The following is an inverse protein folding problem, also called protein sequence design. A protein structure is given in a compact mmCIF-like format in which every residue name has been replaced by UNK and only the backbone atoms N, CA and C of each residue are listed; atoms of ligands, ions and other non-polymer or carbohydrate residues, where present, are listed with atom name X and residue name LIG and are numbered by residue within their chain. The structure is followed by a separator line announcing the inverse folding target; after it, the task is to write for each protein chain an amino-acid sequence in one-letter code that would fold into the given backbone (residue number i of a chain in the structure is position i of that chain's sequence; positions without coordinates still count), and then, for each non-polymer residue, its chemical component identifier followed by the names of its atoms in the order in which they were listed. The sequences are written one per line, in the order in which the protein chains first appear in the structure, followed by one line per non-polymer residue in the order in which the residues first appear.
data_IF_888284484681
#
_entry.id   IF_888284484681
#
_cell.length_a   1.000
_cell.length_b   1.000
_cell.length_c   1.000
_cell.angle_alpha   90.00
_cell.angle_beta   90.00
_cell.angle_gamma   90.00
#
_symmetry.space_group_name_H-M   'P 1'
#
loop_
_entity.id
_entity.type
_entity.pdbx_description
1 polymer ?
#
# COMPACT_ATOMS: atom_id res chain seq x y z
N UNK A 1 6.99 58.80 -64.76
CA UNK A 1 7.97 58.11 -63.77
C UNK A 1 8.91 58.47 -62.32
N UNK A 2 8.67 59.61 -61.74
CA UNK A 2 9.10 60.08 -60.66
C UNK A 2 8.24 59.78 -59.49
N UNK A 3 7.19 59.89 -59.37
CA UNK A 3 5.84 59.35 -58.44
C UNK A 3 5.89 57.62 -58.11
N UNK A 4 5.93 57.21 -59.12
CA UNK A 4 6.29 55.52 -58.72
C UNK A 4 7.62 55.17 -57.38
N UNK A 5 8.54 56.03 -57.71
CA UNK A 5 9.34 56.11 -57.10
C UNK A 5 9.38 56.40 -55.72
N UNK A 6 8.59 57.36 -55.38
CA UNK A 6 8.34 58.42 -54.28
C UNK A 6 7.38 57.23 -53.32
N UNK A 7 6.06 57.07 -54.30
CA UNK A 7 5.35 56.11 -53.14
C UNK A 7 5.95 54.74 -52.77
N UNK A 8 7.40 54.02 -53.97
CA UNK A 8 7.75 52.54 -53.38
C UNK A 8 8.55 53.09 -52.53
N UNK A 9 9.60 54.62 -52.27
CA UNK A 9 10.23 54.56 -50.92
C UNK A 9 9.08 54.84 -49.77
N UNK A 10 7.96 55.52 -49.84
CA UNK A 10 7.14 55.67 -48.98
C UNK A 10 6.51 54.64 -48.23
N UNK A 11 6.04 53.56 -49.18
CA UNK A 11 5.54 51.81 -48.65
C UNK A 11 6.71 51.48 -48.02
N UNK A 12 8.06 51.19 -48.50
CA UNK A 12 9.42 50.31 -47.79
C UNK A 12 9.82 51.31 -46.46
N UNK A 13 9.17 52.81 -45.99
CA UNK A 13 9.54 53.30 -44.67
C UNK A 13 8.20 52.75 -43.90
N UNK A 14 6.99 52.68 -44.35
CA UNK A 14 5.89 51.94 -43.52
C UNK A 14 5.70 50.63 -43.34
N UNK A 15 6.66 49.88 -44.03
CA UNK A 15 6.62 48.28 -43.70
C UNK A 15 7.87 48.70 -42.77
N UNK A 16 9.35 49.23 -42.77
CA UNK A 16 10.07 49.54 -41.77
C UNK A 16 9.78 50.05 -40.40
N UNK A 17 8.60 50.89 -40.24
CA UNK A 17 8.40 51.77 -39.55
C UNK A 17 7.02 50.82 -38.85
N UNK A 18 6.35 49.58 -39.06
CA UNK A 18 5.51 48.84 -38.46
C UNK A 18 5.94 48.78 -36.73
N UNK A 19 5.36 49.54 -36.06
CA UNK A 19 4.91 49.39 -34.18
C UNK A 19 5.06 48.16 -34.10
N UNK A 20 6.56 47.50 -33.60
CA UNK A 20 6.98 46.26 -33.02
C UNK A 20 5.92 46.24 -31.50
N UNK A 21 4.70 45.87 -31.53
CA UNK A 21 4.06 45.66 -30.48
C UNK A 21 4.67 44.64 -30.00
N UNK A 22 5.57 44.71 -28.84
CA UNK A 22 5.97 43.83 -27.88
C UNK A 22 4.62 43.96 -26.92
N UNK A 23 4.00 42.70 -27.19
CA UNK A 23 3.24 42.35 -26.29
C UNK A 23 4.12 42.02 -24.93
N UNK A 24 4.04 42.69 -23.89
CA UNK A 24 4.34 42.57 -22.53
C UNK A 24 3.78 41.25 -21.81
N UNK A 25 5.21 40.41 -22.08
CA UNK A 25 4.79 38.94 -21.58
C UNK A 25 4.27 39.24 -20.21
N UNK A 26 3.19 38.83 -19.79
CA UNK A 26 3.11 39.26 -18.67
C UNK A 26 3.41 38.65 -17.17
N UNK A 27 4.78 39.01 -17.01
CA UNK A 27 5.67 38.16 -15.84
C UNK A 27 4.76 38.02 -15.07
N UNK A 28 4.18 37.13 -14.57
CA UNK A 28 2.96 36.77 -13.54
C UNK A 28 3.99 36.12 -12.79
N UNK A 29 4.25 37.20 -11.60
CA UNK A 29 4.58 36.76 -10.21
C UNK A 29 3.81 35.80 -9.44
N UNK A 30 4.17 34.82 -9.00
CA UNK A 30 3.54 33.35 -8.16
C UNK A 30 4.04 32.39 -8.42
N UNK A 31 3.07 31.28 -8.07
CA UNK A 31 3.90 29.80 -8.46
C UNK A 31 4.25 29.46 -10.06
N UNK A 32 5.21 28.70 -10.25
CA UNK A 32 5.04 28.09 -11.30
C UNK A 32 4.34 26.49 -11.58
N UNK A 33 4.04 26.05 -12.39
CA UNK A 33 3.13 24.90 -13.05
C UNK A 33 4.07 23.81 -12.27
N UNK A 34 2.90 22.88 -11.97
CA UNK A 34 3.65 21.58 -11.23
C UNK A 34 4.83 21.64 -10.10
N UNK A 35 4.24 22.83 -8.98
CA UNK A 35 5.03 22.71 -8.08
C UNK A 35 4.99 22.34 -6.51
N UNK A 36 4.27 21.20 -6.15
CA UNK A 36 4.17 20.57 -4.89
C UNK A 36 5.19 19.65 -4.92
N UNK A 37 6.39 19.54 -3.91
CA UNK A 37 7.35 18.32 -3.74
C UNK A 37 7.42 18.34 -2.38
N UNK A 38 7.89 16.62 -2.17
CA UNK A 38 7.67 16.21 -0.48
C UNK A 38 9.43 16.28 -0.21
N UNK A 39 9.95 16.48 1.50
CA UNK A 39 10.49 15.97 1.69
C UNK A 39 11.05 14.45 1.55
N UNK A 40 10.04 13.90 1.54
CA UNK A 40 10.52 11.89 1.36
C UNK A 40 8.99 11.20 0.26
N UNK A 41 8.99 10.56 -0.20
CA UNK A 41 8.50 9.86 -1.01
C UNK A 41 8.89 8.69 -1.81
N UNK A 42 8.12 7.79 -1.17
CA UNK A 42 6.89 7.46 -0.90
C UNK A 42 6.80 7.86 0.39
N UNK A 43 5.74 8.02 1.44
CA UNK A 43 5.81 8.48 3.07
C UNK A 43 4.50 7.56 3.10
N UNK A 44 4.49 7.06 4.24
CA UNK A 44 3.69 6.20 5.69
C UNK A 44 2.90 7.05 6.32
N UNK A 45 1.81 6.32 6.56
CA UNK A 45 0.94 6.68 8.10
C UNK A 45 1.58 7.25 9.02
N UNK A 46 1.81 8.70 9.52
CA UNK A 46 2.66 8.93 10.93
C UNK A 46 3.86 9.52 10.12
N UNK A 47 4.40 9.26 9.00
CA UNK A 47 5.78 10.36 8.67
C UNK A 47 5.47 11.64 8.93
N UNK A 48 6.54 12.10 9.45
CA UNK A 48 6.61 13.63 9.30
C UNK A 48 7.28 14.26 8.16
N UNK A 49 6.91 15.09 7.36
CA UNK A 49 7.53 15.17 6.35
C UNK A 49 6.88 16.42 5.62
N UNK A 50 7.79 17.64 5.39
CA UNK A 50 7.95 18.71 4.47
C UNK A 50 7.11 18.73 2.90
N UNK A 51 5.81 19.60 2.95
CA UNK A 51 5.58 20.00 1.71
C UNK A 51 6.11 21.49 1.11
N UNK A 52 6.85 21.16 -0.08
CA UNK A 52 7.35 22.49 -0.22
C UNK A 52 6.52 22.85 -2.03
N UNK A 53 6.66 24.06 -2.07
CA UNK A 53 6.44 24.99 -3.28
C UNK A 53 7.35 26.08 -3.65
N UNK A 54 7.84 26.50 -5.23
CA UNK A 54 8.38 27.28 -5.26
C UNK A 54 7.44 28.32 -5.93
N UNK A 55 7.99 29.33 -4.86
CA UNK A 55 7.47 30.80 -5.19
C UNK A 55 8.10 31.41 -6.11
N UNK A 56 7.57 31.92 -7.49
CA UNK A 56 9.01 32.54 -8.34
C UNK A 56 8.37 33.99 -8.77
N UNK A 57 9.50 35.31 -8.21
CA UNK A 57 9.57 36.42 -9.00
C UNK A 57 10.08 37.07 -9.88
N UNK A 58 9.63 37.28 -10.88
CA UNK A 58 10.25 37.44 -12.35
C UNK A 58 10.39 39.19 -12.09
N UNK A 59 9.22 40.21 -11.52
CA UNK A 59 9.62 41.32 -11.09
C UNK A 59 10.85 41.62 -10.76
N UNK A 60 11.45 43.04 -11.40
CA UNK A 60 12.33 43.74 -10.87
C UNK A 60 12.20 44.56 -8.99
N UNK A 61 10.68 44.24 -8.35
CA UNK A 61 10.47 44.26 -7.30
C UNK A 61 10.62 43.67 -6.44
N UNK A 62 10.34 43.54 -5.02
CA UNK A 62 10.06 42.73 -4.13
C UNK A 62 9.04 41.86 -4.20
N UNK A 63 8.85 40.69 -3.82
CA UNK A 63 7.81 40.18 -3.43
C UNK A 63 7.43 39.46 -2.42
N UNK A 64 5.85 39.78 -2.00
CA UNK A 64 5.37 39.54 -0.29
C UNK A 64 3.84 39.24 0.01
N UNK A 65 3.70 38.01 0.51
CA UNK A 65 2.63 37.11 0.52
C UNK A 65 2.17 36.41 1.68
N UNK A 66 1.66 35.30 1.69
CA UNK A 66 1.32 34.24 2.61
C UNK A 66 0.69 33.47 1.30
N UNK A 67 1.79 32.41 1.68
CA UNK A 67 1.69 30.82 1.22
C UNK A 67 0.78 29.89 1.88
N UNK A 68 -0.73 29.12 1.69
CA UNK A 68 -1.57 28.68 2.74
C UNK A 68 -1.39 27.47 1.77
N UNK A 69 -0.85 26.22 2.45
CA UNK A 69 -1.54 24.46 2.02
C UNK A 69 -2.07 24.25 2.78
N UNK A 70 -2.83 23.24 1.89
CA UNK A 70 -4.19 22.75 2.11
C UNK A 70 -4.04 20.71 1.55
N UNK A 71 -4.30 20.11 2.30
CA UNK A 71 -5.25 19.00 2.14
C UNK A 71 -6.75 19.09 1.69
N UNK A 72 -7.06 18.67 0.39
CA UNK A 72 -8.43 19.13 0.02
C UNK A 72 -9.26 20.48 0.21
N UNK A 73 -9.60 20.69 1.29
CA UNK A 73 -10.66 21.67 2.32
C UNK A 73 -9.71 22.08 3.68
N UNK A 74 -8.56 21.16 4.06
CA UNK A 74 -8.28 21.31 5.09
C UNK A 74 -6.82 22.28 4.91
N UNK A 75 -6.35 23.31 6.17
CA UNK A 75 -5.28 24.06 5.83
C UNK A 75 -4.61 23.09 6.56
N UNK A 76 -3.09 22.80 5.85
CA UNK A 76 -2.41 22.59 6.62
C UNK A 76 -1.52 22.76 7.59
N UNK A 77 -1.19 24.72 6.93
CA UNK A 77 -0.58 25.81 7.14
C UNK A 77 -0.29 26.58 6.35
N UNK A 78 0.61 27.81 7.25
CA UNK A 78 0.56 29.03 6.47
C UNK A 78 2.13 29.43 6.45
N UNK A 79 2.31 30.01 5.36
CA UNK A 79 3.99 30.93 5.94
C UNK A 79 3.96 32.01 5.29
N UNK A 80 4.64 33.11 5.81
CA UNK A 80 4.37 34.23 4.94
C UNK A 80 6.30 34.26 4.43
N UNK A 81 6.24 34.99 2.97
CA UNK A 81 7.49 34.88 2.54
C UNK A 81 7.63 36.75 2.06
N UNK A 82 8.90 36.37 1.65
CA UNK A 82 9.17 38.01 1.28
C UNK A 82 10.36 37.35 -0.20
N UNK A 83 10.48 37.41 -1.30
CA UNK A 83 10.85 37.19 -2.11
C UNK A 83 11.73 38.62 -3.23
N UNK A 84 13.20 38.40 -3.08
CA UNK A 84 13.71 39.20 -3.48
C UNK A 84 13.22 39.51 -5.51
N UNK A 85 13.67 40.52 -6.04
CA UNK A 85 13.87 41.00 -7.00
C UNK A 85 14.27 39.68 -8.22
N UNK A 86 13.46 38.96 -9.44
CA UNK A 86 14.46 38.46 -10.04
C UNK A 86 14.89 36.88 -9.59
N UNK A 87 14.04 36.70 -8.10
CA UNK A 87 14.69 35.29 -7.75
C UNK A 87 13.36 34.64 -7.00
N UNK A 88 13.71 33.14 -7.18
CA UNK A 88 12.68 32.13 -6.64
C UNK A 88 13.27 31.49 -5.17
N UNK A 89 11.99 31.40 -4.78
CA UNK A 89 12.44 30.68 -3.25
C UNK A 89 11.38 29.68 -2.72
N UNK A 90 11.82 28.45 -2.17
CA UNK A 90 11.00 27.37 -2.01
C UNK A 90 10.31 27.77 -0.47
N UNK A 91 8.79 27.72 -0.50
CA UNK A 91 8.03 27.80 1.04
C UNK A 91 7.46 26.12 1.34
N UNK A 92 7.37 26.06 2.76
CA UNK A 92 7.08 25.25 3.43
C UNK A 92 6.03 25.08 4.87
N UNK A 93 5.59 23.71 4.56
CA UNK A 93 5.19 23.42 6.39
C UNK A 93 5.51 22.13 6.10
N UNK A 94 5.39 22.40 7.94
CA UNK A 94 5.38 20.76 8.18
C UNK A 94 4.16 19.81 8.12
N UNK A 95 4.10 18.35 7.58
CA UNK A 95 2.81 18.00 7.88
C UNK A 95 2.95 16.32 7.90
N UNK A 96 1.80 16.14 9.21
CA UNK A 96 1.87 14.51 9.40
C UNK A 96 1.11 14.24 8.54
N UNK A 97 1.32 13.16 7.38
CA UNK A 97 0.67 11.98 6.88
C UNK A 97 -0.08 11.26 7.93
N UNK A 98 -1.69 11.34 7.19
CA UNK A 98 -2.49 10.25 8.00
C UNK A 98 -2.68 9.13 6.69
N UNK A 99 -3.67 8.26 6.84
CA UNK A 99 -4.29 7.63 6.01
C UNK A 99 -5.43 8.01 5.19
N UNK A 100 -5.39 7.82 4.11
CA UNK A 100 -6.33 8.03 3.08
C UNK A 100 -5.94 8.90 1.34
N UNK A 101 -6.67 8.89 1.17
CA UNK A 101 -6.41 9.79 0.13
C UNK A 101 -6.50 11.53 0.00
N UNK A 102 -5.33 11.96 -0.70
CA UNK A 102 -4.91 13.37 -0.47
C UNK A 102 -4.97 14.36 -1.44
N UNK A 103 -5.29 15.45 -1.67
CA UNK A 103 -5.26 15.97 -2.68
C UNK A 103 -4.25 17.59 -2.32
N UNK A 104 -3.10 17.53 -2.51
CA UNK A 104 -2.72 18.52 -1.56
C UNK A 104 -1.97 20.05 -2.53
N UNK A 105 -2.81 20.96 -2.54
CA UNK A 105 -2.40 22.34 -2.91
C UNK A 105 -1.78 23.61 -2.31
N UNK A 106 -1.22 24.59 -2.89
CA UNK A 106 -0.90 25.89 -2.21
C UNK A 106 -1.59 26.90 -2.80
N UNK A 107 -1.53 27.65 -2.27
CA UNK A 107 -2.48 28.62 -2.30
C UNK A 107 -1.80 30.28 -2.31
N UNK A 108 -1.47 31.36 -2.54
CA UNK A 108 -1.04 33.10 -2.07
C UNK A 108 -2.63 33.57 -1.76
N UNK A 109 -2.30 33.82 -0.91
CA UNK A 109 -2.95 35.13 0.14
C UNK A 109 -2.03 36.19 0.28
N UNK A 110 -3.24 37.27 0.26
CA UNK A 110 -2.57 38.94 0.32
C UNK A 110 -0.83 39.07 -0.58
N UNK A 111 -0.82 38.99 -1.80
CA UNK A 111 0.00 39.11 -2.64
C UNK A 111 0.33 40.59 -2.47
N UNK A 112 1.33 40.93 -2.53
CA UNK A 112 2.06 42.76 -2.77
C UNK A 112 3.42 42.81 -3.23
N UNK A 113 3.50 43.72 -4.39
CA UNK A 113 4.64 43.95 -5.08
C UNK A 113 4.99 45.57 -4.19
N UNK A 114 6.74 45.32 -3.92
CA UNK A 114 7.19 46.90 -3.63
C UNK A 114 7.01 48.08 -4.55
N UNK A 115 6.59 49.14 -4.01
CA UNK A 115 6.51 49.86 -5.20
C UNK A 115 7.24 51.22 -4.89
N UNK A 116 7.90 51.24 -3.94
CA UNK A 116 8.80 51.60 -3.49
C UNK A 116 9.64 51.75 -1.91
N UNK A 117 10.66 51.74 -1.21
CA UNK A 117 11.81 51.43 -0.12
C UNK A 117 10.32 51.38 0.42
N UNK A 118 10.62 49.80 1.17
CA UNK A 118 9.36 49.68 2.02
C UNK A 118 7.90 49.61 2.10
N UNK A 119 7.43 50.34 1.03
CA UNK A 119 6.07 50.38 0.90
C UNK A 119 5.85 49.35 -0.21
N UNK A 120 4.48 48.64 0.22
CA UNK A 120 4.00 47.29 -0.69
C UNK A 120 2.31 47.72 -1.27
N UNK A 121 2.27 47.10 -2.40
CA UNK A 121 0.96 47.47 -2.91
C UNK A 121 0.09 46.02 -2.91
N UNK A 122 -1.02 45.66 -2.74
CA UNK A 122 -1.70 44.85 -2.95
C UNK A 122 -1.71 44.62 -4.83
N UNK A 123 -1.83 43.26 -5.59
CA UNK A 123 -1.99 42.81 -6.42
C UNK A 123 -3.06 41.68 -7.04
N UNK A 124 -3.35 41.80 -7.98
CA UNK A 124 -3.96 40.41 -8.43
C UNK A 124 -3.45 39.58 -8.97
N UNK A 125 -3.13 38.30 -8.68
CA UNK A 125 -2.41 37.28 -9.74
C UNK A 125 -3.18 36.77 -10.52
N UNK A 126 -2.63 36.18 -11.81
CA UNK A 126 -3.72 35.40 -12.68
C UNK A 126 -3.65 34.59 -12.01
N UNK A 127 -2.77 33.64 -11.24
CA UNK A 127 -2.35 32.08 -10.93
C UNK A 127 -2.36 32.15 -9.12
N UNK A 128 -3.38 31.97 -8.23
CA UNK A 128 -3.29 32.27 -6.89
C UNK A 128 -2.93 30.66 -6.52
N UNK A 129 -3.34 29.89 -7.34
CA UNK A 129 -3.10 28.30 -6.92
C UNK A 129 -2.03 27.41 -7.44
N UNK A 130 -1.22 26.34 -6.98
CA UNK A 130 -0.66 26.09 -7.47
C UNK A 130 -1.71 24.71 -8.26
N UNK A 131 -1.26 23.43 -9.29
CA UNK A 131 -1.39 22.13 -9.30
C UNK A 131 -1.69 21.94 -8.38
N UNK A 132 -2.51 20.44 -8.25
CA UNK A 132 -2.78 19.77 -7.02
C UNK A 132 -2.50 18.51 -7.09
N UNK A 133 -1.57 17.92 -6.33
CA UNK A 133 -0.44 16.63 -5.97
C UNK A 133 -2.01 15.72 -5.50
N UNK A 134 -1.83 14.68 -6.20
CA UNK A 134 -2.63 13.48 -5.74
C UNK A 134 -2.02 12.08 -4.81
N UNK A 135 -2.31 11.73 -3.68
CA UNK A 135 -1.73 10.80 -3.07
C UNK A 135 -2.59 9.70 -2.59
N UNK A 136 -2.33 8.87 -2.36
CA UNK A 136 -3.39 7.46 -1.21
C UNK A 136 -2.10 6.75 -0.46
N UNK A 137 -2.42 7.11 0.75
CA UNK A 137 -1.56 6.62 1.99
C UNK A 137 -2.34 5.22 2.46
N UNK A 138 -1.81 3.99 2.59
CA UNK A 138 -2.56 2.75 3.27
C UNK A 138 -2.19 3.19 4.55
N UNK A 139 -2.64 2.47 5.41
CA UNK A 139 -3.25 2.41 6.71
C UNK A 139 -1.52 1.56 7.22
N UNK A 140 -0.96 2.02 7.92
CA UNK A 140 0.24 1.52 8.22
C UNK A 140 0.38 0.29 9.34
N UNK A 141 0.24 -1.47 8.44
CA UNK A 141 0.52 -2.55 9.41
C UNK A 141 1.21 -2.59 10.34
N UNK A 142 1.10 -2.49 11.86
CA UNK A 142 1.38 -2.25 12.52
C UNK A 142 2.77 -3.97 12.44
N UNK A 143 3.74 -3.33 13.02
CA UNK A 143 4.98 -4.62 12.85
C UNK A 143 4.49 -6.03 13.91
N UNK A 144 4.87 -6.86 13.27
CA UNK A 144 4.63 -8.57 13.93
C UNK A 144 4.89 -8.32 15.27
N UNK A 145 6.07 -7.78 15.72
CA UNK A 145 6.91 -7.89 16.70
C UNK A 145 6.05 -7.04 17.86
N UNK A 146 5.58 -5.89 17.45
CA UNK A 146 5.09 -4.64 18.35
C UNK A 146 3.71 -5.29 18.70
N UNK A 147 3.05 -5.68 17.32
CA UNK A 147 1.67 -6.37 17.35
C UNK A 147 1.39 -7.77 18.81
N UNK A 148 3.17 -8.63 18.49
CA UNK A 148 2.66 -9.33 19.79
C UNK A 148 3.38 -9.05 20.92
N UNK A 149 3.77 -7.56 21.11
CA UNK A 149 4.13 -7.12 22.53
C UNK A 149 2.90 -6.29 23.07
N UNK A 150 2.21 -5.70 22.09
CA UNK A 150 1.18 -5.08 22.61
C UNK A 150 0.02 -6.09 22.99
N UNK A 151 -0.09 -7.39 22.11
CA UNK A 151 -0.97 -8.51 22.46
C UNK A 151 -0.28 -8.73 23.85
N UNK A 152 0.77 -8.92 23.91
CA UNK A 152 0.77 -9.83 25.41
C UNK A 152 0.80 -9.26 26.49
N UNK A 153 1.43 -7.31 26.76
CA UNK A 153 0.40 -6.37 27.65
C UNK A 153 -1.05 -6.58 27.36
N UNK A 154 -2.13 -5.88 26.57
CA UNK A 154 -3.37 -6.52 26.23
C UNK A 154 -3.93 -7.48 26.83
N UNK A 155 -3.16 -9.00 26.62
CA UNK A 155 -3.22 -10.12 27.12
C UNK A 155 -3.34 -10.44 28.42
N UNK A 156 -1.93 -10.12 28.93
CA UNK A 156 -2.29 -10.15 29.98
C UNK A 156 -2.45 -9.55 31.33
N UNK A 157 -3.23 -8.57 31.10
CA UNK A 157 -4.28 -7.49 32.01
C UNK A 157 -5.81 -7.81 31.46
N UNK A 158 -6.22 -8.28 30.76
CA UNK A 158 -7.08 -8.33 30.16
C UNK A 158 -8.12 -10.05 29.73
N UNK A 159 -6.84 -11.04 29.52
CA UNK A 159 -6.93 -12.23 29.56
C UNK A 159 -6.57 -13.11 30.70
N UNK A 160 -7.46 -13.19 31.85
CA UNK A 160 -6.70 -14.16 32.62
C UNK A 160 -7.41 -15.29 31.99
N UNK A 161 -6.62 -16.34 32.47
CA UNK A 161 -6.37 -17.09 32.02
C UNK A 161 -7.96 -18.37 31.96
N UNK A 162 -8.17 -19.15 30.90
CA UNK A 162 -9.77 -19.93 30.88
C UNK A 162 -9.54 -20.66 32.51
N UNK A 163 -8.69 -20.90 33.06
CA UNK A 163 -8.84 -21.17 33.81
C UNK A 163 -9.66 -20.79 35.36
N UNK A 164 -9.62 -19.11 35.31
CA UNK A 164 -10.44 -18.21 35.85
C UNK A 164 -11.91 -18.12 35.65
N UNK A 165 -12.43 -18.82 34.33
CA UNK A 165 -13.59 -18.96 34.19
C UNK A 165 -14.50 -20.34 34.78
N UNK A 166 -13.60 -21.25 34.82
CA UNK A 166 -13.68 -22.70 35.48
C UNK A 166 -13.64 -22.17 36.76
N UNK A 167 -12.96 -21.50 37.39
CA UNK A 167 -13.23 -20.88 38.97
C UNK A 167 -14.78 -19.88 39.50
N UNK A 168 -14.60 -19.20 38.28
CA UNK A 168 -16.15 -18.51 38.11
C UNK A 168 -17.24 -19.18 38.24
N UNK A 169 -17.06 -20.04 36.93
CA UNK A 169 -18.21 -21.09 36.95
C UNK A 169 -18.45 -22.17 37.96
N UNK A 170 -18.25 -22.13 39.03
CA UNK A 170 -17.67 -22.99 39.87
C UNK A 170 -18.84 -21.99 41.25
N UNK A 171 -18.38 -20.71 40.75
CA UNK A 171 -18.20 -19.60 42.22
C UNK A 171 -20.06 -19.26 41.80
N UNK A 172 -20.56 -19.38 40.62
CA UNK A 172 -21.82 -18.38 40.22
C UNK A 172 -22.61 -19.58 40.18
N UNK A 173 -22.58 -20.53 39.46
CA UNK A 173 -23.50 -22.04 39.52
C UNK A 173 -23.72 -23.02 40.09
N UNK A 174 -24.67 -23.53 40.78
CA UNK A 174 -25.04 -24.36 41.41
C UNK A 174 -24.11 -26.06 41.00
N UNK A 175 -24.32 -26.54 42.09
CA UNK A 175 -23.07 -28.22 41.49
C UNK A 175 -23.89 -29.03 40.34
N UNK A 176 -25.20 -28.48 40.48
CA UNK A 176 -25.94 -29.17 39.57
C UNK A 176 -25.65 -29.03 37.64
N UNK A 177 -25.37 -28.21 38.06
CA UNK A 177 -25.00 -27.12 36.49
C UNK A 177 -23.79 -26.86 36.26
N UNK A 178 -22.45 -26.69 36.85
CA UNK A 178 -21.30 -26.66 36.95
C UNK A 178 -20.34 -27.87 36.74
N UNK A 179 -21.27 -29.04 37.07
CA UNK A 179 -20.02 -30.26 36.47
C UNK A 179 -20.49 -30.61 34.89
N UNK A 180 -21.86 -30.61 35.13
CA UNK A 180 -21.46 -30.99 33.28
C UNK A 180 -21.47 -30.00 32.53
N UNK A 181 -21.48 -28.76 32.81
CA UNK A 181 -20.61 -28.01 32.04
C UNK A 181 -19.69 -27.84 31.56
N UNK A 182 -18.88 -28.22 33.08
CA UNK A 182 -17.11 -27.60 33.49
C UNK A 182 -16.51 -29.59 32.21
N UNK A 183 -17.30 -30.20 32.88
CA UNK A 183 -17.00 -31.46 31.51
C UNK A 183 -17.38 -31.31 30.36
N UNK A 184 -18.34 -30.79 29.74
CA UNK A 184 -18.10 -30.51 28.32
C UNK A 184 -17.16 -29.66 27.92
N UNK A 185 -16.82 -28.38 28.26
CA UNK A 185 -15.83 -27.77 28.40
C UNK A 185 -14.51 -28.59 28.19
N UNK A 186 -13.97 -29.12 28.82
CA UNK A 186 -13.14 -30.33 29.29
C UNK A 186 -12.44 -30.71 27.91
N UNK A 187 -14.06 -31.89 27.38
CA UNK A 187 -14.23 -32.80 26.33
C UNK A 187 -14.13 -31.86 24.90
N UNK A 188 -14.18 -30.89 25.13
CA UNK A 188 -14.37 -29.88 23.68
C UNK A 188 -12.79 -29.12 23.85
N UNK A 189 -12.14 -28.84 24.78
CA UNK A 189 -10.81 -28.44 24.24
C UNK A 189 -9.88 -29.30 24.21
N UNK A 190 -10.06 -30.70 24.72
CA UNK A 190 -9.49 -32.24 24.78
C UNK A 190 -9.45 -32.32 23.12
N UNK A 191 -10.60 -32.77 22.63
CA UNK A 191 -10.98 -32.50 21.43
C UNK A 191 -10.40 -31.36 20.56
N UNK A 192 -10.24 -30.20 20.69
CA UNK A 192 -10.01 -28.86 19.75
C UNK A 192 -8.05 -29.55 19.61
N UNK A 193 -7.41 -29.47 21.38
CA UNK A 193 -5.96 -30.21 20.95
C UNK A 193 -6.12 -31.52 19.99
N UNK A 194 -6.26 -32.64 20.44
CA UNK A 194 -6.19 -33.51 19.28
C UNK A 194 -6.53 -33.09 18.21
N UNK A 195 -7.62 -33.04 17.53
CA UNK A 195 -7.88 -32.30 16.15
C UNK A 195 -6.79 -31.36 15.79
N UNK A 196 -6.19 -30.80 16.09
CA UNK A 196 -5.01 -29.59 16.35
C UNK A 196 -3.67 -30.68 15.88
N UNK A 197 -3.13 -31.39 16.59
CA UNK A 197 -2.06 -32.38 16.32
C UNK A 197 -2.68 -33.33 15.18
N UNK A 198 -4.03 -33.76 15.03
CA UNK A 198 -3.85 -34.26 13.74
C UNK A 198 -3.94 -33.75 12.75
N UNK A 199 -4.02 -32.39 12.54
CA UNK A 199 -4.17 -31.46 11.37
C UNK A 199 -2.28 -31.27 11.18
N UNK A 200 -1.86 -31.43 11.95
CA UNK A 200 -0.85 -30.80 11.94
C UNK A 200 0.03 -32.03 10.97
N UNK A 201 -0.07 -32.95 12.01
CA UNK A 201 0.56 -34.87 11.39
C UNK A 201 0.11 -34.78 9.89
N UNK A 202 -1.40 -34.65 9.39
CA UNK A 202 -1.72 -34.90 8.13
C UNK A 202 -1.17 -33.58 7.47
N UNK A 203 -1.20 -32.51 7.82
CA UNK A 203 -0.41 -31.34 7.31
C UNK A 203 0.94 -31.89 6.49
N UNK A 204 1.73 -32.44 7.38
CA UNK A 204 3.04 -32.84 7.00
C UNK A 204 3.62 -34.13 6.02
N UNK A 205 2.86 -35.01 6.22
CA UNK A 205 1.85 -35.98 5.29
C UNK A 205 1.78 -35.55 3.95
N UNK A 206 1.25 -34.62 3.58
CA UNK A 206 0.57 -34.17 2.48
C UNK A 206 1.45 -33.38 2.17
N UNK A 207 2.43 -32.56 2.37
CA UNK A 207 3.78 -31.72 2.06
C UNK A 207 4.58 -32.67 1.75
N UNK A 208 5.04 -33.68 2.55
CA UNK A 208 5.90 -34.63 2.20
C UNK A 208 5.66 -35.45 0.91
N UNK A 209 4.33 -35.79 0.50
CA UNK A 209 3.95 -36.61 -0.72
C UNK A 209 4.15 -35.22 -2.29
N UNK A 210 3.45 -33.90 -1.95
CA UNK A 210 3.65 -32.76 -2.84
C UNK A 210 5.14 -33.12 -3.36
N UNK A 211 6.07 -32.85 -2.20
CA UNK A 211 7.59 -33.18 -2.71
C UNK A 211 7.75 -33.95 -3.28
N UNK A 212 7.38 -35.20 -2.94
CA UNK A 212 8.23 -36.57 -3.93
C UNK A 212 7.39 -36.48 -4.86
N UNK A 213 6.23 -35.76 -5.27
CA UNK A 213 6.25 -35.94 -6.80
C UNK A 213 6.52 -34.75 -7.61
N UNK A 214 6.75 -33.66 -7.01
CA UNK A 214 7.70 -32.64 -7.40
C UNK A 214 9.05 -33.37 -8.43
N UNK A 215 9.80 -34.26 -6.80
CA UNK A 215 11.14 -34.97 -7.63
C UNK A 215 10.90 -35.83 -8.82
N UNK A 216 9.87 -36.54 -8.35
CA UNK A 216 9.73 -37.68 -9.47
C UNK A 216 9.12 -37.15 -10.67
N UNK A 217 8.49 -35.96 -10.94
CA UNK A 217 8.53 -35.33 -12.28
C UNK A 217 9.64 -34.38 -13.33
N UNK A 218 10.61 -34.37 -12.48
CA UNK A 218 12.03 -33.71 -12.75
C UNK A 218 12.84 -34.83 -12.88
N UNK A 219 12.93 -35.26 -14.16
CA UNK A 219 13.83 -36.08 -13.94
C UNK A 219 14.88 -35.07 -15.15
N UNK A 220 16.54 -34.80 -14.40
CA UNK A 220 17.85 -34.73 -14.72
C UNK A 220 18.02 -33.13 -14.61
N UNK A 221 18.54 -32.85 -13.42
CA UNK A 221 20.15 -32.31 -13.80
C UNK A 221 20.78 -32.26 -12.48
N UNK A 222 21.28 -33.50 -12.04
CA UNK A 222 22.54 -33.93 -11.37
C UNK A 222 23.75 -34.38 -12.24
N UNK A 223 24.31 -33.62 -12.79
CA UNK A 223 25.56 -34.46 -13.27
C UNK A 223 26.15 -33.16 -14.47
N UNK A 224 26.32 -31.65 -14.52
CA UNK A 224 27.43 -31.35 -15.12
C UNK A 224 28.44 -30.60 -14.39
N UNK A 225 29.45 -31.57 -13.66
CA UNK A 225 30.68 -30.67 -13.18
C UNK A 225 31.64 -31.89 -12.73
N UNK A 226 32.67 -31.99 -14.08
CA UNK A 226 33.68 -33.01 -13.68
C UNK A 226 34.15 -33.58 -15.05
N UNK A 227 35.65 -32.82 -15.80
CA UNK A 227 36.79 -33.44 -16.48
C UNK A 227 36.78 -33.36 -17.84
N UNK A 228 37.04 -32.79 -18.36
CA UNK A 228 38.13 -32.81 -19.36
C UNK A 228 38.44 -33.30 -20.19
N UNK A 229 38.35 -33.81 -21.53
CA UNK A 229 39.59 -33.61 -22.98
C UNK A 229 39.35 -35.12 -23.44
N UNK A 230 39.15 -34.67 -24.97
CA UNK A 230 40.42 -35.69 -25.61
C UNK A 230 39.66 -37.11 -26.17
N UNK A 231 39.75 -37.02 -27.63
CA UNK A 231 39.08 -37.93 -28.88
C UNK A 231 38.50 -39.51 -28.44
N UNK A 232 38.27 -40.07 -29.48
CA UNK A 232 38.20 -40.78 -30.83
C UNK A 232 36.95 -41.25 -31.23
N UNK A 233 36.60 -41.59 -32.38
CA UNK A 233 36.09 -42.34 -33.02
C UNK A 233 35.17 -43.86 -32.55
N UNK A 234 34.15 -43.85 -32.79
CA UNK A 234 34.04 -45.23 -33.80
C UNK A 234 31.94 -45.27 -33.83
N UNK A 235 31.38 -45.52 -35.19
CA UNK A 235 30.54 -46.48 -36.02
C UNK A 235 30.18 -47.03 -35.42
N UNK A 236 28.83 -47.51 -35.57
CA UNK A 236 27.61 -48.70 -35.85
C UNK A 236 26.79 -49.22 -34.53
N UNK A 237 25.76 -49.74 -34.47
CA UNK A 237 24.97 -50.31 -35.49
C UNK A 237 23.43 -50.45 -34.51
N UNK A 238 22.21 -50.88 -35.55
CA UNK A 238 20.87 -50.60 -34.55
C UNK A 238 20.58 -51.41 -33.72
N UNK A 239 19.63 -51.65 -33.02
CA UNK A 239 18.74 -52.53 -33.02
C UNK A 239 17.33 -51.92 -32.16
N UNK A 240 16.12 -52.12 -32.82
CA UNK A 240 15.07 -52.00 -33.25
C UNK A 240 14.55 -52.83 -32.15
N UNK A 241 13.16 -52.00 -30.89
CA UNK A 241 11.95 -52.63 -30.31
C UNK A 241 11.30 -51.91 -30.07
N UNK A 242 10.00 -51.92 -30.93
CA UNK A 242 8.73 -51.82 -30.77
C UNK A 242 8.28 -52.76 -29.37
N UNK A 243 8.08 -51.44 -28.09
CA UNK A 243 6.86 -51.85 -27.28
C UNK A 243 6.13 -50.99 -27.46
N UNK A 244 5.02 -49.77 -28.04
CA UNK A 244 3.73 -48.82 -27.60
C UNK A 244 3.47 -49.66 -26.27
N UNK A 245 2.52 -48.56 -25.47
CA UNK A 245 1.93 -48.91 -24.38
C UNK A 245 1.91 -49.77 -23.16
N UNK A 246 2.50 -48.88 -22.41
CA UNK A 246 1.13 -48.71 -20.71
C UNK A 246 1.45 -47.01 -21.01
N UNK A 247 0.34 -46.44 -20.78
CA UNK A 247 0.49 -44.84 -19.99
C UNK A 247 1.39 -44.69 -19.19
N UNK A 248 1.74 -43.26 -19.14
CA UNK A 248 2.30 -42.82 -18.14
C UNK A 248 0.71 -42.11 -17.22
N UNK A 249 0.14 -43.30 -16.37
CA UNK A 249 -0.83 -43.17 -15.14
C UNK A 249 -1.18 -41.61 -14.96
N UNK A 250 -2.01 -40.97 -15.39
CA UNK A 250 -2.50 -39.88 -14.53
C UNK A 250 -1.88 -38.84 -13.88
N UNK A 251 -0.70 -38.50 -14.24
CA UNK A 251 0.14 -37.50 -13.02
C UNK A 251 -0.66 -36.17 -12.62
N UNK A 252 -1.71 -35.60 -13.48
CA UNK A 252 -2.42 -34.11 -13.49
C UNK A 252 -3.44 -33.62 -13.10
N UNK A 253 -4.41 -34.90 -12.31
CA UNK A 253 -4.92 -34.73 -11.98
C UNK A 253 -5.18 -34.36 -9.98
N UNK A 254 -4.38 -35.59 -9.40
CA UNK A 254 -4.00 -35.36 -7.96
C UNK A 254 -3.40 -34.14 -7.73
N UNK A 255 -2.49 -33.50 -8.39
CA UNK A 255 -1.44 -32.56 -7.51
C UNK A 255 -2.17 -31.62 -7.30
N UNK A 256 -3.17 -30.49 -8.18
CA UNK A 256 -4.10 -29.91 -8.13
C UNK A 256 -4.88 -30.40 -6.05
N UNK A 257 -5.10 -30.87 -6.28
CA UNK A 257 -6.07 -31.53 -5.15
C UNK A 257 -5.94 -32.01 -3.99
N UNK A 258 -3.77 -32.09 -4.42
CA UNK A 258 -3.13 -32.00 -2.81
C UNK A 258 -2.68 -30.77 -1.94
N UNK A 259 -2.56 -29.61 -3.16
CA UNK A 259 -2.45 -28.12 -2.99
C UNK A 259 -3.75 -27.85 -2.25
N UNK A 260 -4.87 -27.84 -2.83
CA UNK A 260 -5.99 -27.40 -2.00
C UNK A 260 -6.35 -27.72 -0.57
N UNK A 261 -6.25 -29.56 -0.39
CA UNK A 261 -5.62 -30.59 0.49
C UNK A 261 -5.19 -29.61 1.41
N UNK A 262 -4.01 -29.42 1.28
CA UNK A 262 -2.52 -28.69 1.76
C UNK A 262 -3.30 -26.81 2.20
N UNK A 263 -4.09 -26.27 1.69
CA UNK A 263 -4.26 -24.61 1.58
C UNK A 263 -5.76 -25.29 2.86
N UNK A 264 -6.52 -26.22 2.79
CA UNK A 264 -7.88 -26.51 3.98
C UNK A 264 -7.27 -26.82 5.63
N UNK A 265 -6.09 -27.50 5.34
CA UNK A 265 -5.23 -28.14 6.60
C UNK A 265 -4.93 -26.55 7.03
N UNK A 266 -3.86 -26.21 6.53
CA UNK A 266 -3.52 -25.03 7.20
C UNK A 266 -4.44 -24.35 7.97
N UNK A 267 -5.75 -24.01 6.89
CA UNK A 267 -6.44 -23.16 7.51
C UNK A 267 -7.21 -23.50 8.67
N UNK A 268 -7.74 -24.68 8.64
CA UNK A 268 -8.12 -25.49 9.88
C UNK A 268 -7.46 -25.92 11.00
N UNK A 269 -6.28 -25.70 10.58
CA UNK A 269 -5.38 -26.20 12.02
C UNK A 269 -4.55 -24.44 12.33
N UNK A 270 -5.34 -23.25 11.87
CA UNK A 270 -4.98 -22.30 11.71
C UNK A 270 -6.39 -21.69 13.29
N UNK A 271 -6.98 -22.32 12.85
CA UNK A 271 -8.78 -21.92 13.69
C UNK A 271 -8.46 -23.01 15.13
N UNK A 272 -7.79 -23.70 14.71
CA UNK A 272 -8.01 -24.76 15.89
C UNK A 272 -6.81 -24.18 16.71
N UNK A 273 -5.79 -24.26 16.30
CA UNK A 273 -4.61 -23.31 17.11
C UNK A 273 -4.51 -21.94 17.95
N UNK A 274 -5.76 -21.21 17.06
CA UNK A 274 -6.13 -19.74 17.90
C UNK A 274 -7.23 -20.47 18.55
N UNK A 275 -7.26 -20.27 20.07
CA UNK A 275 -8.87 -20.79 21.55
C UNK A 275 -10.09 -19.59 20.62
N UNK A 276 -9.17 -18.07 20.80
CA UNK A 276 -10.75 -17.41 20.40
C UNK A 276 -11.52 -17.73 19.28
N UNK A 277 -10.15 -17.62 18.07
CA UNK A 277 -11.39 -17.62 16.83
C UNK A 277 -11.94 -19.16 16.82
N UNK A 278 -11.63 -20.26 17.03
CA UNK A 278 -11.78 -21.61 17.54
C UNK A 278 -13.88 -21.77 18.16
N UNK A 279 -13.55 -20.72 19.79
CA UNK A 279 -14.41 -20.45 21.04
C UNK A 279 -15.79 -19.62 19.65
N UNK A 280 -15.15 -18.90 19.14
CA UNK A 280 -16.20 -17.83 18.08
C UNK A 280 -16.74 -18.46 17.23
N UNK A 281 -16.19 -19.11 16.34
CA UNK A 281 -16.72 -19.89 15.07
C UNK A 281 -17.39 -20.95 15.68
N UNK A 282 -17.01 -21.49 16.88
CA UNK A 282 -18.43 -22.74 17.47
C UNK A 282 -19.53 -22.35 17.78
N UNK A 283 -19.82 -21.15 18.17
CA UNK A 283 -20.49 -20.16 18.63
C UNK A 283 -21.45 -19.75 17.34
N UNK A 284 -21.23 -19.50 16.80
CA UNK A 284 -21.82 -19.40 15.14
C UNK A 284 -22.39 -20.61 14.59
N UNK A 285 -21.47 -21.60 14.89
CA UNK A 285 -21.88 -22.87 14.56
C UNK A 285 -23.11 -23.28 15.35
N UNK A 286 -23.03 -23.04 16.57
CA UNK A 286 -23.98 -23.92 17.68
C UNK A 286 -25.02 -22.67 17.17
N UNK A 287 -24.99 -21.77 17.45
CA UNK A 287 -26.38 -20.49 17.10
C UNK A 287 -26.82 -20.75 15.18
N UNK A 288 -26.40 -21.29 14.46
CA UNK A 288 -26.90 -22.04 13.15
C UNK A 288 -27.50 -23.59 13.25
N UNK A 289 -26.74 -24.21 14.32
CA UNK A 289 -27.89 -25.55 14.49
C UNK A 289 -29.07 -25.54 15.15
N UNK A 290 -28.92 -24.12 16.22
CA UNK A 290 -29.88 -24.20 17.29
C UNK A 290 -31.28 -23.43 16.13
N UNK A 291 -31.11 -22.09 15.44
CA UNK A 291 -31.74 -22.34 14.66
C UNK A 291 -32.11 -22.85 13.12
N UNK A 292 -31.18 -24.01 12.92
CA UNK A 292 -31.84 -25.03 11.88
C UNK A 292 -32.92 -25.51 12.74
N UNK A 293 -32.89 -26.12 13.83
CA UNK A 293 -33.51 -27.01 14.74
C UNK A 293 -34.84 -26.52 15.03
N UNK A 294 -35.06 -24.69 15.46
CA UNK A 294 -36.29 -24.24 15.54
C UNK A 294 -37.27 -24.23 14.07
N UNK A 295 -36.45 -24.02 13.15
CA UNK A 295 -37.15 -23.76 12.18
C UNK A 295 -37.53 -25.22 11.42
N UNK A 296 -37.34 -26.62 11.97
CA UNK A 296 -37.81 -28.03 11.48
C UNK A 296 -39.06 -28.04 12.34
N UNK A 297 -38.74 -27.92 13.58
CA UNK A 297 -39.66 -28.27 14.56
C UNK A 297 -41.22 -26.76 14.11
N UNK A 298 -41.14 -25.76 13.07
CA UNK A 298 -41.96 -24.81 13.24
C UNK A 298 -42.17 -25.25 11.81
#
# INVERSE_FOLDING_TARGET
MRFKKVFLFLFTFLLVASPYITLAQNQNVGFVETNIWYSKDPFEEGDKIKVYTLVFNPSAKNFKGTVSFFDKTTLLGKKDFTISSLSAEPVFVDWTVTVGGHQIFARIENPRLEVSAGKYEEISLANTETDKSEHTVAKKLPNVKEVKEKINETLDSSIKPIEDLKDKINEKLPPSVSKPVNSAFGFIEEARINASDSIEEKRLEVKSEIDKIQESSNPSQENIDKETGDKSDVSTEITDTENTENRPVSVSAQTPLKYVSLFFLTLLGYVLKYKILFYLLSLVIIYLIIRLIIKLFK
#
